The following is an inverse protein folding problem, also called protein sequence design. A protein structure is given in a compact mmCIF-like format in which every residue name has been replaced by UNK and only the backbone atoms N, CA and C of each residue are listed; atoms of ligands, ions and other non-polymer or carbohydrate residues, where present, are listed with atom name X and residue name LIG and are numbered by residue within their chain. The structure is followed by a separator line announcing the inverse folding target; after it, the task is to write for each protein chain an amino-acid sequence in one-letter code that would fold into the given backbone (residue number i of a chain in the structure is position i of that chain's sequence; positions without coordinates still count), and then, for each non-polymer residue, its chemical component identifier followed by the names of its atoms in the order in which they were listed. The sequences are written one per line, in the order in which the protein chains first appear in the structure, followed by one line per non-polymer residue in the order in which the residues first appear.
data_IF_147982060283
#
_entry.id   IF_147982060283
#
_cell.length_a   1.000
_cell.length_b   1.000
_cell.length_c   1.000
_cell.angle_alpha   90.00
_cell.angle_beta   90.00
_cell.angle_gamma   90.00
#
_symmetry.space_group_name_H-M   'P 1'
#
loop_
_entity.id
_entity.type
_entity.pdbx_description
1 polymer ?
#
# COMPACT_ATOMS: atom_id res chain seq x y z
N UNK A 1 13.85 27.21 0.50
CA UNK A 1 12.53 26.35 0.57
C UNK A 1 12.14 25.13 0.98
N UNK A 2 12.85 25.17 -1.04
CA UNK A 2 12.90 23.54 -1.63
C UNK A 2 14.13 22.72 -0.69
N UNK A 3 15.30 23.43 -0.13
CA UNK A 3 16.45 22.78 0.60
C UNK A 3 15.81 22.06 2.20
N UNK A 4 15.31 22.97 2.55
CA UNK A 4 14.58 23.09 3.98
C UNK A 4 13.31 21.11 3.58
N UNK A 5 12.08 21.45 2.67
CA UNK A 5 12.24 20.73 2.23
C UNK A 5 12.68 18.91 1.77
N UNK A 6 13.66 19.24 1.25
CA UNK A 6 14.64 17.85 0.88
C UNK A 6 14.90 17.84 2.39
N UNK A 7 15.30 18.68 3.45
CA UNK A 7 15.83 17.77 4.46
C UNK A 7 14.59 17.47 4.90
N UNK A 8 13.69 17.44 5.55
CA UNK A 8 12.76 17.07 6.20
C UNK A 8 12.38 15.43 5.58
N UNK A 9 12.18 15.61 3.89
CA UNK A 9 12.46 13.84 3.39
C UNK A 9 13.69 13.26 4.28
N UNK A 10 14.76 13.84 3.84
CA UNK A 10 15.63 13.11 4.18
C UNK A 10 15.75 12.24 5.89
N UNK A 11 15.49 13.78 6.53
CA UNK A 11 15.20 12.99 8.10
C UNK A 11 14.04 12.13 8.44
N UNK A 12 12.92 12.15 7.42
CA UNK A 12 11.78 11.28 7.39
C UNK A 12 11.93 9.97 6.83
N UNK A 13 12.90 9.67 6.07
CA UNK A 13 13.59 8.49 5.48
C UNK A 13 15.16 7.72 6.49
N UNK A 14 15.38 8.89 7.24
CA UNK A 14 16.39 8.36 8.19
C UNK A 14 15.88 7.38 9.37
N UNK A 15 14.64 8.15 9.93
CA UNK A 15 13.60 7.92 10.75
C UNK A 15 12.56 6.15 10.62
N UNK A 16 12.49 6.17 9.68
CA UNK A 16 11.59 5.09 9.36
C UNK A 16 12.13 3.34 9.84
N UNK A 17 13.91 3.29 9.87
CA UNK A 17 13.92 2.12 10.38
C UNK A 17 14.17 1.91 12.21
N UNK A 18 14.18 3.22 12.62
CA UNK A 18 13.84 3.07 14.33
C UNK A 18 12.45 2.66 14.75
N UNK A 19 11.75 2.62 14.07
CA UNK A 19 10.79 2.31 14.25
C UNK A 19 10.50 0.70 14.13
N UNK A 20 11.13 -0.03 13.44
CA UNK A 20 11.03 -1.43 12.75
C UNK A 20 11.53 -2.38 13.99
N UNK A 21 11.62 -2.13 15.45
CA UNK A 21 11.89 -3.19 16.73
C UNK A 21 10.31 -3.48 16.75
N UNK A 22 9.92 -3.48 15.92
CA UNK A 22 8.45 -4.81 16.15
C UNK A 22 9.23 -6.47 16.84
N UNK A 23 9.03 -6.87 17.56
CA UNK A 23 9.40 -8.08 18.33
C UNK A 23 8.17 -8.95 17.83
N UNK A 24 9.03 -9.73 16.86
CA UNK A 24 8.61 -11.01 16.11
C UNK A 24 7.05 -11.60 16.23
N UNK A 25 5.93 -11.14 17.38
CA UNK A 25 4.51 -11.60 17.42
C UNK A 25 4.16 -11.81 16.45
N UNK A 26 4.43 -13.25 16.40
CA UNK A 26 3.67 -14.00 14.83
C UNK A 26 2.23 -13.55 15.56
N UNK A 27 2.04 -12.60 14.36
CA UNK A 27 0.65 -11.86 14.06
C UNK A 27 -0.57 -13.52 13.84
N UNK A 28 -1.14 -13.74 15.34
CA UNK A 28 -2.58 -14.65 14.92
C UNK A 28 -3.16 -13.90 13.73
N UNK A 29 -3.04 -15.28 12.39
CA UNK A 29 -4.20 -15.25 11.48
C UNK A 29 -5.80 -14.27 12.20
N UNK A 30 -6.03 -13.45 11.06
CA UNK A 30 -7.59 -12.71 11.48
C UNK A 30 -8.56 -14.17 11.76
N UNK A 31 -8.32 -15.54 11.02
CA UNK A 31 -8.99 -16.68 11.62
C UNK A 31 -9.26 -17.08 12.89
N UNK A 32 -7.81 -17.09 13.51
CA UNK A 32 -7.81 -17.51 14.70
C UNK A 32 -7.94 -16.46 15.95
N UNK A 33 -7.88 -15.30 15.19
CA UNK A 33 -8.34 -14.04 16.75
C UNK A 33 -9.88 -13.47 16.83
N UNK A 34 -10.50 -14.07 15.30
CA UNK A 34 -11.50 -13.70 15.03
C UNK A 34 -12.90 -14.38 14.94
N UNK A 35 -12.47 -15.49 14.08
CA UNK A 35 -13.61 -16.44 13.35
C UNK A 35 -13.75 -17.72 14.24
N UNK A 36 -12.56 -17.69 15.29
CA UNK A 36 -12.75 -18.85 15.96
C UNK A 36 -13.73 -18.60 17.17
N UNK A 37 -13.71 -17.58 17.78
CA UNK A 37 -14.06 -16.84 18.81
C UNK A 37 -15.55 -16.23 18.06
N UNK A 38 -16.03 -16.06 17.36
CA UNK A 38 -17.41 -16.24 16.95
C UNK A 38 -18.20 -17.15 16.54
N UNK A 39 -17.47 -18.07 15.69
CA UNK A 39 -18.11 -19.60 15.57
C UNK A 39 -18.21 -20.26 17.13
N UNK A 40 -17.33 -20.70 17.98
CA UNK A 40 -17.66 -21.21 19.02
C UNK A 40 -18.83 -20.29 20.17
N UNK A 41 -19.08 -19.21 19.92
CA UNK A 41 -19.91 -18.55 20.39
C UNK A 41 -21.28 -18.70 19.86
N UNK A 42 -21.23 -19.02 18.82
CA UNK A 42 -22.70 -20.15 18.06
C UNK A 42 -22.73 -21.22 17.89
N UNK A 43 -21.48 -21.88 18.64
CA UNK A 43 -21.73 -23.58 19.07
C UNK A 43 -21.60 -24.07 17.48
N UNK A 44 -20.69 -23.55 16.35
CA UNK A 44 -20.20 -24.24 14.98
C UNK A 44 -18.29 -24.01 15.07
N UNK A 45 -18.00 -25.17 14.37
CA UNK A 45 -16.80 -25.03 14.12
C UNK A 45 -16.25 -23.98 13.70
N UNK A 46 -15.09 -23.34 13.08
CA UNK A 46 -15.14 -22.57 12.03
C UNK A 46 -14.93 -22.86 10.87
N UNK A 47 -15.43 -22.49 9.99
CA UNK A 47 -15.29 -22.42 8.25
C UNK A 47 -14.23 -22.57 7.74
N UNK A 48 -13.35 -23.41 7.14
CA UNK A 48 -12.25 -23.08 6.55
C UNK A 48 -12.20 -22.19 5.57
N UNK A 49 -11.82 -21.04 5.18
CA UNK A 49 -11.51 -20.31 4.12
C UNK A 49 -11.72 -20.59 2.82
N UNK A 50 -12.72 -19.92 1.89
CA UNK A 50 -12.90 -20.31 0.95
C UNK A 50 -12.03 -19.96 0.10
N UNK A 51 -11.17 -18.98 0.13
CA UNK A 51 -9.96 -18.50 -0.80
C UNK A 51 -8.75 -18.17 0.64
N UNK A 52 -7.88 -19.47 0.49
CA UNK A 52 -6.56 -18.86 0.85
C UNK A 52 -5.82 -17.72 0.72
N UNK A 53 -6.25 -16.60 0.64
CA UNK A 53 -5.57 -15.24 0.14
C UNK A 53 -4.88 -14.82 1.13
N UNK A 54 -4.10 -15.83 1.85
CA UNK A 54 -2.99 -15.55 3.01
C UNK A 54 -2.05 -15.14 2.90
N UNK A 55 -1.16 -14.62 3.60
CA UNK A 55 0.86 -14.06 3.23
C UNK A 55 0.80 -13.63 1.88
N UNK A 56 1.46 -13.95 1.11
CA UNK A 56 2.44 -13.85 0.04
C UNK A 56 1.78 -13.83 -1.12
N UNK A 57 0.11 -14.00 -1.35
CA UNK A 57 -0.78 -13.93 -2.63
C UNK A 57 -1.31 -12.98 -2.08
N UNK A 58 -1.90 -12.13 -1.00
CA UNK A 58 -2.37 -10.96 -0.50
C UNK A 58 -1.57 -9.57 -0.96
N UNK A 59 -0.28 -10.07 -0.63
CA UNK A 59 0.81 -9.15 -0.72
C UNK A 59 1.17 -9.44 -2.01
N UNK A 60 1.28 -9.80 -2.69
CA UNK A 60 1.12 -9.84 -4.26
C UNK A 60 -0.24 -9.49 -5.20
N UNK A 61 -1.18 -9.60 -4.90
CA UNK A 61 -2.21 -8.69 -5.10
C UNK A 61 -1.90 -7.44 -4.77
N UNK A 62 -1.89 -6.57 -3.63
CA UNK A 62 -1.64 -5.16 -3.26
C UNK A 62 -0.22 -5.01 -3.83
N UNK A 63 0.18 -5.41 -3.97
CA UNK A 63 1.92 -4.97 -4.68
C UNK A 63 0.73 -4.36 -6.49
N UNK A 64 0.55 -5.81 -7.16
CA UNK A 64 -0.30 -5.69 -8.34
C UNK A 64 -1.17 -4.89 -8.83
N UNK A 65 -1.70 -4.26 -7.58
CA UNK A 65 -2.91 -3.60 -7.55
C UNK A 65 -2.56 -1.81 -7.46
N UNK A 66 -1.41 -1.21 -6.34
CA UNK A 66 -0.58 -0.59 -6.40
C UNK A 66 -0.08 -0.08 -7.56
N UNK A 67 1.07 -0.98 -8.24
CA UNK A 67 1.76 -0.77 -9.20
C UNK A 67 0.55 -0.69 -10.52
N UNK A 68 -0.29 -1.20 -11.11
CA UNK A 68 -1.60 -0.19 -12.01
C UNK A 68 -1.96 0.52 -11.05
N UNK A 69 -2.68 0.78 -10.25
CA UNK A 69 -2.89 2.37 -9.87
C UNK A 69 -2.02 3.29 -10.23
N UNK A 70 -0.49 3.08 -9.35
CA UNK A 70 0.32 4.26 -9.67
C UNK A 70 0.47 4.45 -11.38
N UNK A 71 0.72 3.56 -11.87
CA UNK A 71 0.51 3.36 -13.69
C UNK A 71 -0.56 4.65 -14.51
N UNK A 72 -2.17 4.16 -13.59
CA UNK A 72 -3.17 4.57 -14.16
C UNK A 72 -2.85 6.08 -13.52
N UNK A 73 -2.92 6.34 -12.42
CA UNK A 73 -2.20 7.63 -12.37
C UNK A 73 -1.45 8.91 -12.46
N UNK A 74 -0.33 7.98 -12.98
CA UNK A 74 0.66 8.45 -13.60
C UNK A 74 0.97 8.88 -15.14
N UNK A 75 0.03 7.95 -15.66
CA UNK A 75 -0.56 8.41 -17.04
C UNK A 75 -1.22 9.69 -17.31
N UNK A 76 -2.35 8.90 -16.40
CA UNK A 76 -3.51 10.45 -16.35
C UNK A 76 -3.03 11.83 -16.32
N UNK A 77 -1.84 11.96 -15.34
CA UNK A 77 -1.14 12.92 -14.65
C UNK A 77 -0.02 13.54 -15.57
N UNK A 78 0.63 12.42 -16.58
CA UNK A 78 1.47 13.64 -17.51
C UNK A 78 0.35 13.83 -18.93
N UNK A 79 -0.64 13.17 -19.08
CA UNK A 79 -1.63 13.75 -20.15
C UNK A 79 -2.02 15.57 -20.27
N UNK A 80 -2.63 15.08 -18.44
CA UNK A 80 -3.47 16.16 -17.58
C UNK A 80 -2.55 17.54 -17.64
N UNK A 81 -0.91 17.37 -17.50
CA UNK A 81 -0.15 18.58 -16.73
C UNK A 81 1.10 18.87 -17.62
N UNK A 82 1.53 17.94 -18.33
CA UNK A 82 2.74 17.48 -19.36
C UNK A 82 2.24 18.12 -20.49
N UNK A 83 1.63 16.92 -21.07
CA UNK A 83 1.06 17.05 -22.76
C UNK A 83 0.31 19.03 -22.58
N UNK A 84 -0.13 19.52 -22.04
CA UNK A 84 -0.84 20.94 -21.93
C UNK A 84 0.07 21.94 -22.41
N UNK A 85 1.41 21.95 -22.67
CA UNK A 85 2.42 22.92 -22.83
C UNK A 85 2.59 22.99 -24.70
N UNK A 86 1.88 24.18 -25.49
CA UNK A 86 1.41 24.27 -26.82
C UNK A 86 3.04 24.88 -27.27
N UNK A 87 3.45 23.73 -28.12
CA UNK A 87 4.78 24.17 -28.82
C UNK A 87 4.10 24.91 -29.66
N UNK A 88 4.63 26.59 -29.70
CA UNK A 88 4.12 27.67 -30.71
C UNK A 88 3.88 28.90 -29.82
N UNK A 89 4.78 29.61 -29.20
CA UNK A 89 4.99 30.91 -29.33
C UNK A 89 6.26 31.82 -29.65
N UNK A 90 6.62 31.27 -30.86
CA UNK A 90 7.53 32.34 -31.46
C UNK A 90 7.57 32.29 -33.13
N UNK A 91 6.23 33.10 -33.24
CA UNK A 91 6.02 33.65 -34.12
C UNK A 91 5.46 34.80 -34.14
N UNK A 92 6.31 36.08 -33.98
CA UNK A 92 5.66 37.31 -33.74
C UNK A 92 7.04 38.03 -33.48
#
# INVERSE_FOLDING_TARGET
MKKLFLLLIVLLLLAAPTIAEEKKEKWAGIDEAVIEKYATDKGREAAEPLFNVEGDMLLFLFALAGACGGFVMGFYWHKLFVVGKPEGENDG
#
